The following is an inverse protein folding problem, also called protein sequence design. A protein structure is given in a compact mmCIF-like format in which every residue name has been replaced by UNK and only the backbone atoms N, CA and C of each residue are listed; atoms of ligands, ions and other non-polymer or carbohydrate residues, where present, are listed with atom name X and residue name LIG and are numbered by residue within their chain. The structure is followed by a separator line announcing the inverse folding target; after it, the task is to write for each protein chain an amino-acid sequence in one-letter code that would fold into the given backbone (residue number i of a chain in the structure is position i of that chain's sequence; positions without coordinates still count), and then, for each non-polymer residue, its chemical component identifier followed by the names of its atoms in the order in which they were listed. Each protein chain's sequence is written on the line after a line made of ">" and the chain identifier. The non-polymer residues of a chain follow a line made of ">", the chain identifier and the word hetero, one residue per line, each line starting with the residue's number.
data_IF_282597255066
#
_entry.id   IF_282597255066
#
_cell.length_a   1.000
_cell.length_b   1.000
_cell.length_c   1.000
_cell.angle_alpha   90.00
_cell.angle_beta   90.00
_cell.angle_gamma   90.00
#
_symmetry.space_group_name_H-M   'P 1'
#
loop_
_entity.id
_entity.type
_entity.pdbx_description
1 polymer ?
#
# COMPACT_ATOMS: atom_id res chain seq x y z
N UNK A 1 10.80 -7.33 1.55
CA UNK A 1 9.85 -7.62 1.16
C UNK A 1 10.26 -9.26 1.61
N UNK A 2 8.97 -10.26 1.63
CA UNK A 2 9.13 -11.29 2.04
C UNK A 2 9.67 -12.32 0.61
N UNK A 3 9.56 -11.99 -0.80
CA UNK A 3 9.76 -12.75 -1.94
C UNK A 3 10.92 -12.75 -2.56
N UNK A 4 11.68 -14.07 -2.53
CA UNK A 4 13.77 -13.88 -2.62
C UNK A 4 13.72 -13.32 -4.60
N UNK A 5 12.94 -13.90 -5.08
CA UNK A 5 12.85 -13.07 -6.87
C UNK A 5 13.00 -11.79 -7.09
N UNK A 6 12.19 -11.14 -6.06
CA UNK A 6 11.79 -9.19 -5.97
C UNK A 6 13.03 -8.87 -5.36
N UNK A 7 13.81 -9.63 -4.41
CA UNK A 7 14.87 -9.17 -3.79
C UNK A 7 16.48 -9.10 -4.77
N UNK A 8 16.36 -10.48 -5.22
CA UNK A 8 17.31 -10.82 -6.66
C UNK A 8 16.82 -9.76 -7.39
N UNK A 9 15.68 -9.40 -8.64
CA UNK A 9 15.99 -8.77 -9.21
C UNK A 9 15.72 -7.29 -9.11
N UNK A 10 15.87 -6.75 -7.69
CA UNK A 10 16.09 -5.73 -7.21
C UNK A 10 17.87 -5.30 -6.81
N UNK A 11 18.23 -6.69 -6.35
CA UNK A 11 19.90 -6.25 -6.16
C UNK A 11 20.16 -6.09 -7.75
N UNK A 12 19.99 -6.67 -8.82
CA UNK A 12 20.05 -6.69 -10.11
C UNK A 12 20.12 -5.43 -10.79
N UNK A 13 19.08 -5.11 -10.60
CA UNK A 13 19.01 -3.63 -11.16
C UNK A 13 19.45 -2.50 -10.08
N UNK A 14 19.72 -2.69 -8.74
CA UNK A 14 20.69 -2.10 -7.99
C UNK A 14 22.45 -1.50 -8.90
N UNK A 15 22.25 -2.83 -8.74
CA UNK A 15 24.30 -3.15 -10.07
C UNK A 15 24.31 -2.22 -11.11
N UNK A 16 23.16 -2.51 -11.88
CA UNK A 16 22.72 -1.66 -13.13
C UNK A 16 23.01 -0.56 -13.14
N UNK A 17 22.38 0.15 -12.43
CA UNK A 17 22.24 1.47 -11.84
C UNK A 17 23.14 2.10 -11.09
N UNK A 18 24.43 1.39 -10.56
CA UNK A 18 25.19 1.64 -9.75
C UNK A 18 25.32 2.50 -8.50
N UNK A 19 23.98 1.72 -8.42
CA UNK A 19 23.51 2.41 -6.66
C UNK A 19 23.54 1.37 -5.71
N UNK A 20 24.14 -0.24 -5.67
CA UNK A 20 24.26 -0.92 -4.74
C UNK A 20 25.23 -0.82 -3.72
N UNK A 21 26.03 0.19 -3.68
CA UNK A 21 26.55 0.51 -2.39
C UNK A 21 25.73 1.53 -1.51
N UNK A 22 24.56 2.04 -1.78
CA UNK A 22 23.79 3.22 -0.97
C UNK A 22 22.09 2.43 -0.87
N UNK A 23 22.23 1.38 -1.64
CA UNK A 23 20.58 0.39 -0.96
C UNK A 23 21.01 -0.79 -0.41
N UNK A 24 20.13 -1.69 0.26
CA UNK A 24 20.24 -2.90 0.96
C UNK A 24 18.91 -3.35 0.89
N UNK A 25 18.38 -4.60 0.13
CA UNK A 25 17.24 -5.23 0.02
C UNK A 25 17.23 -6.03 0.95
N UNK A 26 16.01 -6.37 1.75
CA UNK A 26 16.23 -7.64 3.15
C UNK A 26 15.13 -8.10 2.44
N UNK A 27 15.63 -9.60 2.20
CA UNK A 27 14.55 -10.71 2.24
C UNK A 27 13.68 -11.17 3.88
N UNK A 28 12.86 -10.65 3.96
CA UNK A 28 12.46 -10.89 5.05
C UNK A 28 10.46 -11.02 5.28
N UNK A 29 10.00 -11.63 6.14
CA UNK A 29 8.47 -11.88 6.56
C UNK A 29 8.15 -10.78 7.55
N UNK A 30 7.02 -10.23 7.84
CA UNK A 30 6.89 -9.13 8.71
C UNK A 30 7.09 -9.98 10.14
N UNK A 31 7.47 -9.15 11.14
CA UNK A 31 8.09 -9.37 12.21
C UNK A 31 9.50 -10.55 12.76
N UNK A 32 9.95 -10.81 11.23
CA UNK A 32 10.88 -11.68 11.47
C UNK A 32 12.08 -11.12 11.50
N UNK A 33 11.99 -9.81 11.01
CA UNK A 33 13.56 -9.21 10.72
C UNK A 33 13.34 -7.82 11.79
N UNK A 34 14.30 -7.38 12.57
CA UNK A 34 14.25 -6.60 13.55
C UNK A 34 15.31 -4.95 13.30
N UNK A 35 14.78 -4.17 13.37
CA UNK A 35 15.92 -2.86 13.05
C UNK A 35 16.54 -2.43 14.53
N UNK A 36 17.52 -1.92 14.88
CA UNK A 36 17.96 -1.20 15.74
C UNK A 36 17.02 0.03 16.37
N UNK A 37 16.44 0.32 17.22
CA UNK A 37 15.92 1.58 17.72
C UNK A 37 16.63 2.77 17.20
N UNK A 38 16.17 4.09 17.40
CA UNK A 38 16.67 5.24 17.05
C UNK A 38 17.47 5.15 15.80
N UNK A 39 17.17 4.34 14.27
CA UNK A 39 18.03 4.16 13.48
C UNK A 39 17.64 4.69 12.12
N UNK A 40 16.51 5.43 12.11
CA UNK A 40 15.74 6.38 10.99
C UNK A 40 15.28 7.00 11.03
N UNK A 41 15.61 8.07 10.19
CA UNK A 41 14.99 9.58 9.75
C UNK A 41 13.61 9.24 9.19
N UNK A 42 13.40 8.34 8.20
CA UNK A 42 12.00 8.29 7.60
C UNK A 42 12.09 6.85 7.51
N UNK A 43 11.15 6.55 7.36
CA UNK A 43 9.98 5.48 7.26
C UNK A 43 9.03 5.65 5.94
N UNK A 44 9.08 5.00 4.75
CA UNK A 44 8.27 5.10 4.02
C UNK A 44 7.77 3.61 3.74
N UNK A 45 6.57 3.87 2.94
CA UNK A 45 5.68 2.93 2.75
C UNK A 45 4.61 2.92 2.16
N UNK A 46 4.73 2.56 0.62
CA UNK A 46 3.53 2.37 -0.62
C UNK A 46 2.89 0.55 -0.73
N UNK A 47 1.70 0.87 -0.27
CA UNK A 47 0.81 -0.20 -0.83
C UNK A 47 1.06 -1.64 -0.07
N UNK A 48 1.55 -1.47 1.36
CA UNK A 48 2.43 -2.80 1.96
C UNK A 48 1.61 -2.95 3.20
N UNK A 49 0.92 -1.84 3.86
CA UNK A 49 0.00 -1.76 5.41
C UNK A 49 -0.94 -2.41 5.27
N UNK A 50 -1.79 -2.63 4.08
CA UNK A 50 -2.75 -3.61 3.79
C UNK A 50 -2.79 -4.83 4.30
N UNK A 51 -1.56 -5.11 4.04
CA UNK A 51 -1.28 -6.61 4.08
C UNK A 51 -1.01 -6.62 5.86
N UNK A 52 -0.79 -6.10 6.76
CA UNK A 52 -0.55 -6.08 8.04
C UNK A 52 -1.92 -6.08 8.84
N UNK A 53 -2.21 -7.12 10.05
CA UNK A 53 -3.50 -7.41 10.46
C UNK A 53 -2.93 -6.58 11.82
N UNK A 54 -2.33 -6.48 12.51
CA UNK A 54 -2.22 -5.64 13.93
C UNK A 54 -1.43 -4.05 13.34
N UNK A 55 -1.98 -3.03 13.31
CA UNK A 55 -1.73 -1.87 12.80
C UNK A 55 -1.14 -1.19 13.34
N UNK A 56 -1.45 -1.43 14.81
CA UNK A 56 -0.85 -0.59 16.28
C UNK A 56 0.40 -1.53 15.85
N UNK A 57 0.68 -2.42 16.58
CA UNK A 57 2.01 -3.28 16.81
C UNK A 57 3.02 -2.47 15.48
N UNK A 58 2.57 -2.79 14.25
CA UNK A 58 3.54 -2.21 13.18
C UNK A 58 3.78 -0.79 13.79
N UNK A 59 2.88 0.22 13.68
CA UNK A 59 2.91 1.47 14.19
C UNK A 59 3.54 1.90 15.44
N UNK A 60 3.94 1.09 16.40
CA UNK A 60 5.05 1.33 17.37
C UNK A 60 6.01 0.84 17.38
N UNK A 61 6.31 -0.29 16.60
CA UNK A 61 7.73 -0.91 15.72
C UNK A 61 8.26 -0.04 14.89
N UNK A 62 7.86 0.85 14.28
CA UNK A 62 7.84 2.09 13.24
C UNK A 62 8.54 3.17 14.44
N UNK A 63 7.44 3.61 15.18
CA UNK A 63 8.12 4.70 16.17
C UNK A 63 9.08 3.96 17.15
N UNK A 64 9.41 3.05 17.02
CA UNK A 64 10.90 3.04 17.87
C UNK A 64 12.02 2.64 17.73
N UNK A 65 12.08 2.19 16.25
CA UNK A 65 13.12 2.53 15.51
C UNK A 65 13.34 3.62 14.49
N UNK A 66 12.25 4.59 14.37
CA UNK A 66 12.20 6.46 14.24
C UNK A 66 13.05 7.13 15.30
N UNK A 67 14.22 7.64 15.01
CA UNK A 67 14.77 8.92 15.63
C UNK A 67 13.83 10.08 16.05
N UNK A 68 14.27 10.88 17.11
CA UNK A 68 13.26 11.88 17.69
C UNK A 68 13.33 12.62 16.51
N UNK A 69 11.86 13.39 16.28
CA UNK A 69 11.27 13.97 15.01
C UNK A 69 11.71 13.15 13.67
N UNK A 70 11.36 11.71 13.51
CA UNK A 70 11.70 11.24 12.91
C UNK A 70 10.46 11.15 12.03
N UNK A 71 9.92 10.50 10.66
CA UNK A 71 8.94 11.39 9.67
C UNK A 71 8.63 9.63 9.06
N UNK A 72 7.09 9.32 9.64
CA UNK A 72 6.05 7.96 8.85
C UNK A 72 5.53 8.60 7.36
N UNK A 73 5.95 8.38 6.20
CA UNK A 73 5.24 8.87 5.27
C UNK A 73 4.58 7.36 4.82
N UNK A 74 3.16 7.39 4.23
CA UNK A 74 2.52 6.18 3.82
C UNK A 74 1.63 6.63 3.10
N UNK A 75 1.50 5.56 1.92
CA UNK A 75 0.34 5.41 0.59
C UNK A 75 -0.50 4.59 0.82
N UNK A 76 -1.28 4.02 0.52
CA UNK A 76 -1.98 2.96 1.04
C UNK A 76 -3.36 2.95 0.39
N UNK A 77 -3.67 1.72 0.50
CA UNK A 77 -5.00 1.47 -0.10
C UNK A 77 -5.94 1.19 1.29
N UNK A 78 -7.10 1.63 1.64
CA UNK A 78 -7.81 2.30 2.74
C UNK A 78 -9.57 2.00 2.41
N UNK A 79 -10.12 2.27 3.34
CA UNK A 79 -11.66 1.90 3.49
C UNK A 79 -12.31 3.02 4.26
N UNK A 80 -13.59 3.09 3.57
CA UNK A 80 -14.16 4.76 4.34
C UNK A 80 -14.50 4.51 5.78
N UNK A 81 -14.73 3.40 6.12
CA UNK A 81 -14.96 3.10 7.57
C UNK A 81 -14.40 1.71 8.29
N UNK A 82 -14.38 1.00 9.11
CA UNK A 82 -14.14 0.18 10.23
C UNK A 82 -14.99 -1.30 10.06
N UNK A 83 -15.80 -0.85 9.74
CA UNK A 83 -17.44 -1.94 9.71
C UNK A 83 -16.90 -3.33 8.81
N UNK A 84 -17.83 -4.29 8.87
CA UNK A 84 -17.72 -5.45 8.27
C UNK A 84 -17.95 -4.87 6.82
N UNK A 85 -16.81 -5.19 5.71
CA UNK A 85 -17.40 -5.13 4.29
C UNK A 85 -18.62 -5.66 3.99
N UNK A 86 -18.30 -5.05 2.99
CA UNK A 86 -20.06 -5.15 1.75
C UNK A 86 -19.70 -6.46 1.38
N UNK A 87 -20.89 -7.25 0.68
CA UNK A 87 -20.40 -8.22 -0.04
C UNK A 87 -19.77 -7.94 -1.26
N UNK A 88 -19.93 -7.26 -1.87
CA UNK A 88 -18.67 -5.97 -2.89
C UNK A 88 -17.10 -6.24 -2.64
N UNK A 89 -17.64 -5.67 -1.51
CA UNK A 89 -15.64 -5.52 -1.20
C UNK A 89 -15.26 -6.80 -0.51
N UNK A 90 -16.01 -8.04 -0.48
CA UNK A 90 -15.89 -9.06 0.20
C UNK A 90 -15.12 -9.89 -1.64
N UNK A 91 -16.22 -9.52 -2.15
CA UNK A 91 -15.54 -10.24 -3.97
C UNK A 91 -14.60 -9.46 -4.80
N UNK A 92 -14.39 -8.40 -4.53
CA UNK A 92 -13.18 -8.10 -5.06
C UNK A 92 -11.92 -8.42 -4.41
N UNK A 93 -12.50 -8.29 -2.78
CA UNK A 93 -11.03 -8.55 -2.37
C UNK A 93 -10.63 -10.09 -2.97
N UNK A 94 -11.70 -11.17 -2.74
CA UNK A 94 -11.30 -12.70 -3.35
C UNK A 94 -11.28 -12.64 -4.70
N UNK A 95 -11.42 -11.96 -5.72
CA UNK A 95 -10.97 -11.53 -7.14
C UNK A 95 -9.68 -11.49 -7.01
N UNK A 96 -9.01 -10.64 -6.01
CA UNK A 96 -7.32 -10.10 -6.08
C UNK A 96 -6.63 -10.94 -5.76
N UNK A 97 -7.14 -11.95 -4.91
CA UNK A 97 -6.30 -13.73 -4.63
C UNK A 97 -5.61 -12.86 -3.12
N UNK A 98 -5.11 -11.63 -2.71
CA UNK A 98 -4.63 -11.18 -1.14
C UNK A 98 -5.34 -11.27 -0.02
N UNK A 99 -4.77 -11.03 0.77
CA UNK A 99 -5.05 -10.44 2.44
C UNK A 99 -4.80 -9.23 2.32
N UNK A 100 -6.46 -8.53 2.45
CA UNK A 100 -6.14 -7.14 2.47
C UNK A 100 -6.96 -6.78 3.89
N UNK A 101 -6.39 -6.65 5.02
CA UNK A 101 -6.58 -5.97 6.52
C UNK A 101 -6.49 -4.23 6.77
N UNK A 102 -7.33 -3.69 5.44
CA UNK A 102 -7.66 -2.20 5.30
C UNK A 102 -8.29 -1.16 6.64
N UNK A 103 -7.99 -0.58 6.86
CA UNK A 103 -8.94 0.17 7.97
C UNK A 103 -8.75 1.68 7.57
N UNK A 104 -9.69 2.33 8.22
CA UNK A 104 -9.74 3.95 7.60
C UNK A 104 -8.71 4.55 8.11
N UNK A 105 -9.18 6.04 7.26
CA UNK A 105 -7.73 7.07 7.39
C UNK A 105 -8.41 7.71 8.69
N UNK A 106 -9.58 7.71 9.32
CA UNK A 106 -9.91 8.10 10.83
C UNK A 106 -9.12 6.69 11.80
N UNK A 107 -9.03 5.89 11.58
CA UNK A 107 -8.85 4.61 12.49
C UNK A 107 -6.83 4.82 12.70
N UNK A 108 -6.35 5.15 11.37
CA UNK A 108 -5.07 5.28 10.91
C UNK A 108 -4.18 6.44 12.20
N UNK A 109 -5.63 7.51 12.20
CA UNK A 109 -4.99 8.76 12.89
C UNK A 109 -5.14 8.63 14.40
N UNK A 110 -6.27 7.87 14.65
CA UNK A 110 -6.24 7.49 16.23
C UNK A 110 -4.74 6.54 16.57
N UNK A 111 -4.82 5.43 15.59
CA UNK A 111 -3.36 4.64 16.25
C UNK A 111 -2.40 5.09 16.17
N UNK A 112 -2.07 6.30 15.23
CA UNK A 112 -0.91 7.05 14.95
C UNK A 112 -0.67 8.40 16.56
N UNK A 113 -1.87 8.34 17.11
CA UNK A 113 -1.65 9.45 17.93
C UNK A 113 -1.49 8.17 19.16
N UNK A 114 -1.87 7.32 19.38
CA UNK A 114 -2.08 6.45 20.67
C UNK A 114 -0.56 5.91 20.74
N UNK A 115 0.27 5.74 19.41
CA UNK A 115 1.72 5.10 18.92
C UNK A 115 2.68 5.75 19.56
N UNK A 116 2.37 7.76 19.81
CA UNK A 116 3.67 8.50 20.02
C UNK A 116 3.72 9.55 18.86
N UNK A 117 2.87 9.28 17.07
CA UNK A 117 3.10 10.15 16.58
C UNK A 117 2.03 11.29 16.29
N UNK A 118 2.64 12.66 16.10
CA UNK A 118 1.86 13.71 15.55
C UNK A 118 1.89 13.95 14.14
N UNK A 119 0.25 13.63 13.50
CA UNK A 119 -0.47 13.50 12.27
C UNK A 119 -0.01 14.96 11.69
N UNK A 120 0.66 15.04 10.48
CA UNK A 120 1.15 16.02 9.72
C UNK A 120 0.27 16.52 9.13
N UNK A 121 -0.74 15.06 7.87
CA UNK A 121 -1.51 15.06 7.07
C UNK A 121 -2.15 13.88 6.53
N UNK A 122 -3.15 14.20 6.46
CA UNK A 122 -4.42 12.69 6.04
C UNK A 122 -5.15 13.10 4.85
N UNK A 123 -4.92 12.28 4.05
CA UNK A 123 -5.58 12.70 2.44
C UNK A 123 -5.99 11.78 2.38
N UNK A 124 -7.53 11.77 2.14
CA UNK A 124 -8.60 10.80 1.08
C UNK A 124 -8.23 11.09 -0.62
N UNK A 125 -8.24 10.14 -1.14
CA UNK A 125 -7.80 10.63 -2.41
C UNK A 125 -9.10 9.37 -3.62
N UNK A 126 -9.81 9.03 -2.93
CA UNK A 126 -10.69 8.76 -3.41
C UNK A 126 -11.60 8.84 -4.62
N UNK A 127 -11.68 10.59 -4.82
CA UNK A 127 -12.09 11.19 -5.84
C UNK A 127 -11.50 11.35 -6.84
N UNK A 128 -10.21 11.42 -6.64
CA UNK A 128 -9.21 11.48 -7.49
C UNK A 128 -8.73 10.17 -8.39
N UNK A 129 -8.84 9.05 -7.44
CA UNK A 129 -8.95 7.83 -8.34
C UNK A 129 -10.04 6.99 -8.68
N UNK A 130 -11.33 7.44 -8.61
CA UNK A 130 -12.69 7.20 -9.31
C UNK A 130 -12.13 7.78 -10.78
N UNK A 131 -11.91 8.82 -11.15
CA UNK A 131 -11.42 9.05 -12.37
C UNK A 131 -9.95 8.80 -12.95
N UNK A 132 -9.24 8.23 -12.25
CA UNK A 132 -8.30 7.81 -12.71
C UNK A 132 -8.70 6.36 -13.02
N UNK A 133 -9.40 5.85 -12.49
CA UNK A 133 -9.52 4.40 -12.71
C UNK A 133 -10.72 3.87 -13.94
N UNK A 134 -11.39 4.82 -13.83
CA UNK A 134 -12.49 5.01 -14.85
C UNK A 134 -11.54 5.28 -16.52
N UNK A 135 -10.59 5.96 -16.50
CA UNK A 135 -9.51 6.40 -17.22
C UNK A 135 -9.07 5.09 -17.79
N UNK A 136 -8.42 4.34 -17.28
CA UNK A 136 -7.41 3.01 -16.91
C UNK A 136 -8.23 2.57 -17.51
N UNK A 137 -9.56 1.74 -17.59
CA UNK A 137 -10.05 1.20 -17.81
C UNK A 137 -10.78 0.79 -19.05
N UNK A 138 -10.71 2.36 -19.82
CA UNK A 138 -11.56 2.67 -20.94
C UNK A 138 -10.44 2.74 -21.82
N UNK A 139 -8.81 2.68 -21.39
CA UNK A 139 -7.61 3.06 -22.41
C UNK A 139 -7.64 1.27 -22.51
N UNK A 140 -7.81 0.39 -21.61
CA UNK A 140 -7.56 -0.83 -21.72
C UNK A 140 -8.61 -1.64 -22.25
N UNK A 141 -9.50 -1.35 -22.20
CA UNK A 141 -10.60 -1.84 -23.01
C UNK A 141 -10.76 -1.05 -24.79
N UNK A 142 -10.11 -0.15 -24.94
CA UNK A 142 -10.00 0.79 -25.87
C UNK A 142 -8.88 0.27 -26.76
N UNK A 143 -7.94 1.38 -26.74
CA UNK A 143 -6.67 1.86 -27.38
C UNK A 143 -5.45 1.17 -26.78
N UNK A 144 -5.40 0.44 -25.73
CA UNK A 144 -4.46 -0.38 -25.15
C UNK A 144 -4.64 -1.86 -25.65
N UNK A 145 -5.68 -2.45 -25.31
CA UNK A 145 -6.17 -3.57 -25.52
C UNK A 145 -5.21 -4.83 -25.99
N UNK A 146 -5.01 -4.19 -27.61
CA UNK A 146 -4.49 -5.03 -28.15
C UNK A 146 -2.60 -5.04 -27.48
N UNK A 147 -2.26 -4.07 -27.22
CA UNK A 147 -1.08 -3.99 -26.67
C UNK A 147 -0.62 -4.91 -25.34
N UNK A 148 -1.87 -4.76 -24.37
CA UNK A 148 -1.91 -5.48 -23.30
C UNK A 148 -2.06 -7.70 -23.48
N UNK A 149 -3.02 -7.51 -24.25
CA UNK A 149 -2.81 -8.73 -24.99
C UNK A 149 -1.37 -9.31 -25.52
N UNK A 150 -0.89 -8.87 -26.57
CA UNK A 150 0.31 -9.04 -26.49
C UNK A 150 1.72 -9.42 -25.50
N UNK A 151 1.47 -8.45 -24.18
CA UNK A 151 2.28 -8.50 -23.35
C UNK A 151 1.70 -9.67 -22.28
N UNK A 152 0.67 -10.00 -22.15
CA UNK A 152 0.50 -10.86 -21.09
C UNK A 152 -0.71 -11.95 -21.58
N UNK A 153 -1.53 -12.25 -22.52
CA UNK A 153 -2.03 -13.01 -23.21
C UNK A 153 -3.66 -12.52 -23.02
N UNK A 154 -4.34 -12.69 -24.09
CA UNK A 154 -6.04 -12.91 -23.88
C UNK A 154 -6.55 -13.22 -22.50
N UNK A 155 -6.45 -14.23 -22.03
CA UNK A 155 -7.31 -15.04 -21.38
C UNK A 155 -6.73 -14.02 -19.27
N UNK A 156 -5.50 -13.84 -19.34
CA UNK A 156 -5.16 -12.65 -18.67
C UNK A 156 -5.33 -11.16 -18.59
N UNK A 157 -5.45 -10.69 -19.63
CA UNK A 157 -5.89 -9.22 -19.72
C UNK A 157 -7.30 -9.23 -19.95
N UNK A 158 -7.95 -10.43 -19.97
CA UNK A 158 -9.86 -10.08 -19.85
C UNK A 158 -9.91 -10.66 -17.70
N UNK A 159 -9.33 -11.40 -17.43
CA UNK A 159 -9.62 -11.11 -16.00
C UNK A 159 -8.91 -10.35 -15.62
N UNK A 160 -8.14 -9.44 -15.56
CA UNK A 160 -7.27 -8.35 -15.20
C UNK A 160 -8.44 -7.37 -15.36
N UNK A 161 -9.19 -7.24 -16.25
CA UNK A 161 -10.82 -6.45 -16.75
C UNK A 161 -11.18 -6.41 -15.93
N UNK A 162 -11.88 -7.74 -15.43
CA UNK A 162 -12.73 -8.28 -14.60
C UNK A 162 -12.86 -7.84 -13.42
N UNK A 163 -11.31 -7.89 -12.65
CA UNK A 163 -10.80 -7.32 -11.64
C UNK A 163 -11.09 -5.92 -11.31
N UNK A 164 -10.85 -5.19 -12.19
CA UNK A 164 -10.83 -4.09 -12.24
C UNK A 164 -12.14 -3.19 -12.65
N UNK A 165 -13.18 -3.98 -13.52
CA UNK A 165 -14.07 -3.57 -13.05
C UNK A 165 -15.23 -3.84 -12.04
N UNK A 166 -14.51 -4.90 -10.88
CA UNK A 166 -14.82 -5.01 -9.46
C UNK A 166 -14.42 -4.04 -8.62
N UNK A 167 -13.18 -3.45 -8.85
CA UNK A 167 -12.36 -2.23 -8.24
C UNK A 167 -13.12 -0.95 -8.34
N UNK A 168 -13.50 -0.67 -9.66
CA UNK A 168 -14.55 0.32 -10.05
C UNK A 168 -15.46 0.59 -8.73
N UNK A 169 -16.67 -0.35 -8.74
CA UNK A 169 -17.55 -0.66 -8.29
C UNK A 169 -17.48 -0.52 -6.53
N UNK A 170 -16.49 -0.93 -6.16
CA UNK A 170 -16.22 -0.64 -4.56
C UNK A 170 -15.69 0.94 -4.84
N UNK A 171 -15.21 1.40 -5.45
CA UNK A 171 -14.52 2.56 -5.43
C UNK A 171 -15.57 3.67 -5.59
N UNK A 172 -16.38 3.45 -6.40
CA UNK A 172 -17.60 4.13 -6.68
C UNK A 172 -18.71 4.40 -5.66
N UNK A 173 -18.70 3.74 -5.09
CA UNK A 173 -19.49 3.54 -3.96
C UNK A 173 -18.10 4.08 -2.14
N UNK A 174 -17.11 4.31 -2.90
CA UNK A 174 -16.32 4.53 -1.74
C UNK A 174 -15.54 3.85 -0.56
N UNK A 175 -15.88 3.08 -0.72
CA UNK A 175 -15.66 2.00 0.31
C UNK A 175 -14.27 1.38 0.21
N UNK A 176 -13.60 1.09 -1.27
CA UNK A 176 -12.63 0.98 -0.99
C UNK A 176 -11.64 2.17 -1.71
N UNK A 177 -10.88 2.53 -1.10
CA UNK A 177 -10.06 3.86 -1.72
C UNK A 177 -8.73 4.35 -1.03
N UNK A 178 -7.83 4.77 -2.03
CA UNK A 178 -6.23 5.46 -1.90
C UNK A 178 -6.25 6.40 -1.27
N UNK A 179 -5.46 6.27 0.34
CA UNK A 179 -5.18 7.09 1.00
C UNK A 179 -3.26 7.55 1.34
N UNK A 180 -3.28 8.90 2.07
CA UNK A 180 -1.84 9.21 2.48
C UNK A 180 -2.10 9.48 3.62
N UNK A 181 -1.04 9.65 4.33
CA UNK A 181 -0.85 10.35 5.39
C UNK A 181 1.02 10.58 5.77
N UNK A 182 1.24 11.01 6.64
CA UNK A 182 2.63 11.70 6.90
C UNK A 182 2.40 12.07 8.74
N UNK A 183 3.00 11.48 9.33
CA UNK A 183 3.21 11.40 11.01
C UNK A 183 4.97 12.32 11.27
N UNK A 184 5.05 12.47 12.88
CA UNK A 184 6.36 12.51 13.01
C UNK A 184 6.11 12.37 14.28
N UNK A 185 7.33 11.58 14.90
CA UNK A 185 7.41 11.09 16.14
C UNK A 185 7.47 12.26 17.04
N UNK A 186 6.87 11.97 18.15
CA UNK A 186 6.85 13.18 19.08
C UNK A 186 8.41 12.70 19.84
N UNK A 187 8.77 13.69 20.17
CA UNK A 187 10.15 13.70 21.21
C UNK A 187 9.31 13.46 22.86
N UNK A 188 9.81 12.53 23.54
CA UNK A 188 9.95 12.76 24.83
C UNK A 188 10.89 13.65 25.61
#
# INVERSE_FOLDING_TARGET
>A
DPEPLVIETANDLAIKKGISNKVKFICTKPDEHKFEDKSFQLVFSKEAFLHIIDKKKLLQEINDILVDDGILSVGDWMRNDDNEPSAQMKDYIAAEGLDMFMCSLEKYESLLKETGFKVLSLNDRNKWYLEKVKTEISDIKGPLYDEVIKLIGKEEADGALEIWEKLLGVVEKGEHRPGNFQAIKISN
#
